data_IF_386933938765
#
_entry.id   IF_386933938765
#
_cell.length_a   1.000
_cell.length_b   1.000
_cell.length_c   1.000
_cell.angle_alpha   90.00
_cell.angle_beta   90.00
_cell.angle_gamma   90.00
#
_symmetry.space_group_name_H-M   'P 1'
#
loop_
_entity.id
_entity.type
_entity.pdbx_description
1 polymer ?
#
# COMPACT_ATOMS: atom_id res chain seq x y z
N UNK A 1 0.17 19.98 -23.14
CA UNK A 1 0.99 18.50 -21.90
C UNK A 1 -0.33 17.14 -22.22
N UNK A 2 -0.07 16.24 -23.03
CA UNK A 2 -0.99 15.28 -23.49
C UNK A 2 -0.81 14.57 -23.13
N UNK A 3 -1.67 14.04 -21.83
CA UNK A 3 -1.40 12.52 -21.13
C UNK A 3 -1.44 11.20 -22.26
N UNK A 4 -0.21 10.31 -21.95
CA UNK A 4 -0.19 9.21 -22.95
C UNK A 4 -1.13 8.35 -22.59
N UNK A 5 -2.00 7.85 -23.49
CA UNK A 5 -2.98 6.36 -23.20
C UNK A 5 -2.23 5.22 -22.77
N UNK A 6 -0.56 5.13 -22.14
CA UNK A 6 0.13 4.10 -21.42
C UNK A 6 -0.21 4.46 -20.06
N UNK A 7 -0.22 5.84 -20.01
CA UNK A 7 -0.26 6.01 -18.59
C UNK A 7 -1.48 6.17 -17.92
N UNK A 8 -2.44 6.74 -18.46
CA UNK A 8 -3.87 6.34 -18.10
C UNK A 8 -3.91 5.17 -18.19
N UNK A 9 -3.99 4.28 -18.76
CA UNK A 9 -4.57 2.63 -18.81
C UNK A 9 -3.55 2.13 -17.46
N UNK A 10 -2.16 2.29 -17.05
CA UNK A 10 -1.25 2.36 -16.05
C UNK A 10 -2.46 2.58 -14.64
N UNK A 11 -2.24 3.77 -14.86
CA UNK A 11 -2.66 4.56 -13.36
C UNK A 11 -4.22 3.56 -13.32
N UNK A 12 -5.05 3.94 -13.78
CA UNK A 12 -6.40 2.97 -13.65
C UNK A 12 -6.63 1.83 -13.41
N UNK A 13 -5.26 1.09 -14.06
CA UNK A 13 -5.05 -0.23 -13.42
C UNK A 13 -4.55 -0.46 -12.37
N UNK A 14 -3.57 0.37 -11.51
CA UNK A 14 -3.18 0.30 -10.23
C UNK A 14 -3.91 1.01 -9.42
N UNK A 15 -4.70 2.14 -9.83
CA UNK A 15 -5.80 2.54 -8.57
C UNK A 15 -7.41 1.44 -8.57
N UNK A 16 -7.42 1.21 -9.39
CA UNK A 16 -8.55 0.32 -9.22
C UNK A 16 -8.20 -1.12 -8.84
N UNK A 17 -6.85 -1.73 -8.87
CA UNK A 17 -6.84 -2.70 -8.45
C UNK A 17 -6.19 -1.98 -6.49
N UNK A 18 -5.64 -1.10 -6.08
CA UNK A 18 -5.09 -0.88 -5.03
C UNK A 18 -6.61 -0.39 -3.88
N UNK A 19 -7.75 0.17 -4.43
CA UNK A 19 -8.35 0.67 -3.93
C UNK A 19 -9.42 -0.54 -3.73
N UNK A 20 -9.71 -1.61 -4.62
CA UNK A 20 -10.38 -2.86 -4.13
C UNK A 20 -9.74 -3.39 -2.55
N UNK A 21 -8.43 -3.54 -2.60
CA UNK A 21 -7.57 -4.18 -1.60
C UNK A 21 -7.74 -2.97 -0.50
N UNK A 22 -7.20 -1.99 -0.52
CA UNK A 22 -7.62 -0.83 0.82
C UNK A 22 -9.30 -0.57 1.20
N UNK A 23 -10.25 -1.05 0.44
CA UNK A 23 -11.42 -1.47 1.03
C UNK A 23 -11.82 -2.02 1.70
N UNK A 24 -10.96 -3.46 1.19
CA UNK A 24 -11.39 -4.60 2.13
C UNK A 24 -10.25 -4.67 3.53
N UNK A 25 -9.39 -4.07 3.68
CA UNK A 25 -8.62 -3.74 4.73
C UNK A 25 -9.40 -2.52 5.80
N UNK A 26 -9.65 -2.02 4.67
CA UNK A 26 -10.65 -0.95 5.84
C UNK A 26 -11.94 -1.92 6.34
N UNK A 27 -13.00 -2.19 5.56
CA UNK A 27 -13.70 -3.11 6.15
C UNK A 27 -13.38 -3.80 6.91
N UNK A 28 -12.20 -5.22 7.18
CA UNK A 28 -12.09 -6.07 7.77
C UNK A 28 -11.46 -5.42 9.12
N UNK A 29 -10.81 -4.44 9.21
CA UNK A 29 -10.33 -3.38 10.39
C UNK A 29 -11.43 -2.64 11.19
N UNK A 30 -12.68 -2.46 10.68
CA UNK A 30 -14.17 -1.51 10.96
C UNK A 30 -14.36 -3.49 11.38
N UNK A 31 -14.32 -4.40 10.74
CA UNK A 31 -14.94 -5.54 11.54
C UNK A 31 -14.47 -6.03 12.83
N UNK A 32 -12.66 -6.20 12.83
CA UNK A 32 -12.71 -6.58 13.73
C UNK A 32 -12.50 -5.76 15.21
N UNK A 33 -13.44 -4.81 15.31
CA UNK A 33 -13.69 -4.19 17.06
C UNK A 33 -14.68 -4.74 17.39
N UNK A 34 -14.72 -5.29 18.83
CA UNK A 34 -15.54 -6.17 19.15
C UNK A 34 -17.06 -5.28 19.19
N UNK A 35 -18.14 -5.92 18.65
CA UNK A 35 -19.74 -6.07 18.83
C UNK A 35 -19.51 -5.21 20.69
N UNK A 36 -18.99 -6.09 21.71
CA UNK A 36 -19.44 -5.11 22.59
C UNK A 36 -18.99 -3.95 23.09
N UNK A 37 -17.86 -3.16 22.65
CA UNK A 37 -17.59 -2.18 22.89
C UNK A 37 -18.92 -1.23 21.80
N UNK A 38 -19.63 -1.35 20.62
CA UNK A 38 -20.62 -0.64 20.14
C UNK A 38 -21.90 -0.97 20.93
N UNK A 39 -22.11 -1.91 21.85
CA UNK A 39 -22.95 -1.94 22.32
C UNK A 39 -23.07 -1.49 24.10
N UNK A 40 -22.18 -1.36 24.23
CA UNK A 40 -22.04 -0.51 25.48
C UNK A 40 -22.05 0.98 25.35
N UNK A 41 -21.48 1.52 24.36
CA UNK A 41 -21.33 2.80 23.82
C UNK A 41 -22.38 3.17 23.83
N UNK A 42 -23.85 2.09 22.79
CA UNK A 42 -25.20 2.38 22.88
C UNK A 42 -25.94 2.78 24.24
N UNK A 43 -25.57 1.72 25.36
CA UNK A 43 -26.15 1.55 26.76
C UNK A 43 -26.05 2.64 27.52
N UNK A 44 -25.05 3.73 27.25
CA UNK A 44 -24.80 4.89 27.66
C UNK A 44 -25.02 6.03 26.82
N UNK A 45 -25.93 5.62 25.98
CA UNK A 45 -26.81 6.97 25.27
C UNK A 45 -26.24 7.44 23.67
N UNK A 46 -25.09 7.07 23.93
CA UNK A 46 -24.17 7.11 22.95
C UNK A 46 -24.99 6.95 21.09
N UNK A 47 -24.41 8.32 19.99
CA UNK A 47 -25.32 8.11 18.61
C UNK A 47 -24.75 7.66 18.00
N UNK A 48 -25.05 6.42 17.35
CA UNK A 48 -23.96 5.81 16.17
C UNK A 48 -22.98 6.62 15.57
N UNK A 49 -23.26 8.13 15.07
CA UNK A 49 -22.11 8.33 14.54
C UNK A 49 -20.77 8.69 15.41
N UNK A 50 -21.30 8.83 16.86
CA UNK A 50 -20.21 9.43 17.96
C UNK A 50 -19.66 8.14 18.27
N UNK A 51 -20.11 6.84 17.74
CA UNK A 51 -19.56 5.42 18.42
C UNK A 51 -18.41 5.23 17.46
N UNK A 52 -19.13 5.46 15.78
CA UNK A 52 -18.08 5.25 14.48
C UNK A 52 -17.09 6.09 14.83
N UNK A 53 -17.05 7.42 15.48
CA UNK A 53 -15.92 8.63 15.14
C UNK A 53 -14.60 8.19 16.38
N UNK A 54 -15.51 8.76 17.69
CA UNK A 54 -14.88 8.01 19.28
C UNK A 54 -14.25 6.79 19.47
N UNK A 55 -15.04 5.64 18.83
CA UNK A 55 -14.77 4.38 19.61
C UNK A 55 -14.06 3.27 18.30
N UNK A 56 -15.19 3.20 17.30
CA UNK A 56 -14.74 2.47 16.57
C UNK A 56 -13.29 2.22 15.48
N UNK A 57 -13.39 3.80 15.07
CA UNK A 57 -12.35 4.44 14.07
C UNK A 57 -10.84 4.37 14.82
N UNK A 58 -10.92 5.32 15.88
CA UNK A 58 -9.30 4.78 16.79
C UNK A 58 -9.00 3.61 17.02
N UNK A 59 -9.90 2.71 17.37
CA UNK A 59 -9.21 1.17 17.29
C UNK A 59 -9.24 0.54 16.22
N UNK A 60 -9.92 0.39 15.24
CA UNK A 60 -9.96 0.17 13.70
C UNK A 60 -8.37 0.42 13.05
N UNK A 61 -8.47 1.56 13.11
CA UNK A 61 -7.33 2.26 12.15
C UNK A 61 -5.38 1.65 13.05
N UNK A 62 -5.86 1.19 14.26
CA UNK A 62 -4.92 0.49 14.56
C UNK A 62 -4.74 -0.67 14.40
N UNK A 63 -5.62 -1.38 13.76
CA UNK A 63 -5.40 -2.69 12.80
C UNK A 63 -5.26 -2.87 11.29
N UNK A 64 -5.87 -1.42 11.14
CA UNK A 64 -5.96 -1.13 9.33
C UNK A 64 -4.20 -0.59 9.00
N UNK A 65 -3.37 -0.06 9.58
CA UNK A 65 -2.06 0.51 9.78
C UNK A 65 -1.05 -0.71 9.09
N UNK A 66 -0.56 -1.68 10.01
CA UNK A 66 -0.06 -2.86 9.01
C UNK A 66 -0.20 -3.25 8.33
N UNK A 67 -1.41 -3.70 7.67
CA UNK A 67 -2.02 -4.45 5.99
C UNK A 67 -1.79 -3.19 4.95
N UNK A 68 -2.04 -1.77 5.28
CA UNK A 68 -2.13 -1.05 4.67
C UNK A 68 -0.58 -0.73 4.03
N UNK A 69 0.12 -0.65 4.86
CA UNK A 69 1.90 -0.92 4.97
C UNK A 69 2.62 -1.58 3.76
N UNK A 70 1.93 -2.81 4.04
CA UNK A 70 2.23 -3.50 3.30
C UNK A 70 1.75 -3.82 1.40
N UNK A 71 0.51 -3.45 1.41
CA UNK A 71 -0.15 -2.91 -0.04
C UNK A 71 0.21 -1.64 -0.04
N UNK A 72 1.06 -0.96 0.37
CA UNK A 72 1.84 0.31 -0.46
C UNK A 72 3.38 -0.13 -1.08
N UNK A 73 3.52 -0.82 -0.41
CA UNK A 73 4.92 -2.03 -0.93
C UNK A 73 4.39 -2.75 -1.98
N UNK A 74 3.28 -3.40 -2.14
CA UNK A 74 2.79 -4.19 -3.51
C UNK A 74 2.60 -2.70 -4.31
N UNK A 75 2.28 -1.65 -3.98
CA UNK A 75 1.66 -0.78 -4.80
C UNK A 75 2.98 -0.24 -6.08
N UNK A 76 4.03 -0.36 -4.88
CA UNK A 76 5.26 0.22 -5.64
C UNK A 76 5.83 -1.01 -6.44
N UNK A 77 6.15 -1.90 -6.35
CA UNK A 77 6.74 -3.04 -6.77
C UNK A 77 5.13 -3.68 -8.25
N UNK A 78 4.25 -2.99 -7.95
CA UNK A 78 3.30 -3.49 -9.37
C UNK A 78 3.85 -2.27 -10.33
N UNK A 79 3.95 -1.32 -9.87
CA UNK A 79 4.27 0.34 -10.75
C UNK A 79 5.06 -0.08 -11.65
N UNK A 80 6.06 -1.09 -11.43
CA UNK A 80 7.06 -1.54 -12.23
C UNK A 80 6.62 -2.10 -12.91
N UNK A 81 5.88 -3.19 -13.03
CA UNK A 81 5.44 -4.12 -14.39
C UNK A 81 4.77 -3.02 -15.59
N UNK A 82 4.70 -1.53 -15.37
CA UNK A 82 4.34 -0.62 -16.28
C UNK A 82 4.97 -0.99 -17.37
N UNK A 83 6.01 -1.29 -17.68
CA UNK A 83 7.19 -1.92 -18.65
C UNK A 83 6.15 -2.94 -19.70
N UNK A 84 5.54 -3.04 -19.07
CA UNK A 84 4.97 -4.67 -19.98
C UNK A 84 3.86 -3.66 -20.97
N UNK A 85 3.35 -2.55 -20.58
CA UNK A 85 2.46 -1.82 -21.40
C UNK A 85 2.89 -0.70 -21.94
N UNK A 86 4.66 -0.53 -22.01
CA UNK A 86 5.42 0.16 -22.56
C UNK A 86 5.09 1.45 -22.18
N UNK A 87 5.21 1.78 -21.33
CA UNK A 87 5.65 2.85 -21.07
C UNK A 87 6.27 3.23 -20.17
N UNK A 88 7.01 4.27 -20.40
CA UNK A 88 8.59 4.28 -20.38
C UNK A 88 8.87 4.87 -18.81
N UNK A 89 9.23 3.94 -18.02
CA UNK A 89 9.42 4.18 -16.35
C UNK A 89 10.91 3.74 -16.31
N UNK A 90 11.21 3.54 -15.13
CA UNK A 90 12.74 3.47 -14.48
C UNK A 90 13.00 1.66 -15.40
N UNK A 91 12.25 1.16 -15.32
CA UNK A 91 12.68 -0.65 -15.64
C UNK A 91 12.66 -0.54 -17.64
N UNK A 92 12.22 0.19 -18.36
CA UNK A 92 12.15 0.84 -19.88
C UNK A 92 13.56 1.21 -19.85
N UNK A 93 14.04 2.63 -19.46
CA UNK A 93 15.01 3.31 -19.38
C UNK A 93 16.41 2.75 -19.22
N UNK A 94 16.22 1.27 -18.28
CA UNK A 94 17.35 0.81 -17.98
C UNK A 94 17.07 -0.51 -19.11
N UNK A 95 16.22 -1.44 -19.54
CA UNK A 95 15.89 -1.83 -20.60
C UNK A 95 16.81 -1.61 -21.64
N UNK A 96 16.47 -0.50 -22.29
CA UNK A 96 17.43 -0.27 -23.65
C UNK A 96 18.38 0.42 -22.90
N UNK A 97 18.56 0.84 -22.12
CA UNK A 97 20.23 1.03 -21.42
C UNK A 97 21.17 -0.76 -21.76
N UNK A 98 20.72 -1.35 -21.69
CA UNK A 98 20.91 -2.83 -21.50
C UNK A 98 20.94 -3.05 -22.98
N UNK A 99 20.14 -2.68 -23.95
CA UNK A 99 20.08 -3.35 -25.20
C UNK A 99 21.20 -2.33 -26.05
N UNK A 100 21.45 -1.37 -25.53
CA UNK A 100 22.92 -0.33 -26.23
C UNK A 100 24.27 -0.79 -25.70
N UNK A 101 24.37 -1.50 -24.56
CA UNK A 101 25.37 -1.73 -23.77
C UNK A 101 25.26 -3.82 -24.10
N UNK A 102 24.84 -4.32 -24.45
CA UNK A 102 25.23 -5.48 -24.50
C UNK A 102 25.44 -6.15 -22.88
N UNK A 103 25.46 -5.52 -22.09
CA UNK A 103 25.80 -5.67 -20.68
C UNK A 103 24.18 -6.28 -19.65
N UNK A 104 23.46 -7.30 -19.91
CA UNK A 104 22.46 -7.72 -19.63
C UNK A 104 22.38 -7.80 -18.19
N UNK A 105 23.31 -8.79 -17.55
CA UNK A 105 23.75 -9.32 -16.34
C UNK A 105 23.58 -7.77 -15.54
N UNK A 106 24.90 -6.93 -15.75
CA UNK A 106 25.00 -5.42 -15.09
C UNK A 106 23.60 -4.78 -14.63
N UNK A 107 22.86 -4.87 -15.67
CA UNK A 107 21.44 -4.09 -16.12
C UNK A 107 20.29 -4.60 -14.94
N UNK A 108 20.58 -6.06 -14.91
CA UNK A 108 19.38 -6.08 -14.05
C UNK A 108 20.11 -6.51 -12.85
N UNK A 109 21.26 -6.50 -12.76
CA UNK A 109 21.52 -6.67 -11.47
C UNK A 109 21.12 -5.32 -10.34
N UNK A 110 21.64 -4.29 -11.17
CA UNK A 110 20.89 -2.64 -11.03
C UNK A 110 19.66 -2.49 -10.51
N UNK A 111 18.74 -2.92 -11.52
CA UNK A 111 17.12 -2.76 -11.25
C UNK A 111 16.96 -3.70 -10.11
N UNK A 112 17.52 -4.79 -10.01
CA UNK A 112 17.03 -5.36 -8.35
C UNK A 112 17.86 -5.06 -7.43
N UNK A 113 18.72 -4.10 -7.46
CA UNK A 113 19.62 -3.46 -5.80
C UNK A 113 18.88 -2.03 -5.73
N UNK A 114 18.41 -1.50 -6.84
CA UNK A 114 17.45 -0.23 -6.72
C UNK A 114 15.90 -1.01 -6.01
N UNK A 115 15.55 -1.71 -6.47
CA UNK A 115 14.11 -2.28 -6.11
C UNK A 115 14.64 -3.47 -4.54
N UNK A 116 15.52 -3.66 -4.30
CA UNK A 116 15.58 -4.20 -2.77
C UNK A 116 15.82 -2.55 -1.97
N UNK A 117 16.66 -1.94 -2.68
CA UNK A 117 17.21 -0.65 -1.79
C UNK A 117 15.63 -0.03 -1.49
N UNK A 118 14.94 0.22 -2.26
CA UNK A 118 13.43 1.09 -1.92
C UNK A 118 12.71 -0.23 -0.78
N UNK A 119 11.87 -1.29 -1.42
CA UNK A 119 11.75 -2.37 -0.47
C UNK A 119 11.90 -2.24 1.05
N UNK A 120 13.53 -2.15 1.26
CA UNK A 120 14.10 -2.51 2.23
C UNK A 120 14.25 -1.17 3.25
N UNK A 121 14.19 -0.28 2.76
CA UNK A 121 14.09 1.12 3.40
C UNK A 121 12.40 2.19 3.58
N UNK A 122 11.58 0.87 2.82
CA UNK A 122 9.82 1.11 2.77
C UNK A 122 9.86 -0.20 4.37
N UNK A 123 10.29 -0.94 4.19
CA UNK A 123 9.90 -1.79 4.60
C UNK A 123 10.87 -1.66 6.32
N UNK A 124 11.62 -0.87 7.21
CA UNK A 124 12.15 -0.55 7.84
C UNK A 124 11.67 0.71 8.72
N UNK A 125 11.23 1.66 7.59
CA UNK A 125 10.35 2.38 8.09
C UNK A 125 9.09 1.97 8.87
N UNK A 126 8.39 1.16 7.87
CA UNK A 126 7.14 0.72 8.38
C UNK A 126 7.13 -0.30 9.32
N UNK A 127 8.07 -1.23 10.07
CA UNK A 127 8.55 -1.54 10.73
C UNK A 127 8.72 -0.97 11.94
N UNK A 128 8.89 0.13 11.92
CA UNK A 128 9.25 1.55 13.26
C UNK A 128 7.87 2.20 13.49
N UNK A 129 7.25 2.49 12.13
CA UNK A 129 5.86 3.13 12.85
C UNK A 129 4.77 1.64 12.97
N UNK A 130 4.56 0.50 12.55
CA UNK A 130 4.14 -0.27 13.24
C UNK A 130 4.70 -0.53 14.41
N UNK A 131 5.73 -1.03 15.11
CA UNK A 131 6.15 -0.68 16.48
C UNK A 131 5.68 0.08 16.97
N UNK A 132 5.42 1.11 16.56
CA UNK A 132 4.85 2.62 17.67
C UNK A 132 3.63 2.78 17.52
N UNK A 133 2.58 1.55 16.61
CA UNK A 133 1.32 1.66 16.35
C UNK A 133 0.77 0.48 17.14
N UNK A 134 1.48 -0.47 17.42
CA UNK A 134 1.48 -1.91 17.79
C UNK A 134 0.55 -1.87 19.15
N UNK A 135 -0.32 -2.57 19.17
CA UNK A 135 -1.25 -2.70 20.59
C UNK A 135 -0.35 -3.31 21.56
N UNK A 136 -0.11 -2.87 22.77
CA UNK A 136 0.03 -3.12 24.29
C UNK A 136 -0.93 -4.08 24.39
N UNK A 137 -0.89 -4.91 24.13
CA UNK A 137 -1.82 -6.45 24.69
C UNK A 137 -1.05 -6.64 25.97
N UNK A 138 -2.21 -6.17 27.07
CA UNK A 138 -1.88 -6.47 28.07
C UNK A 138 -3.24 -7.08 28.77
#
# INVERSE_FOLDING_TARGET
MSISPEFTALLFGLVLYTSAFVAEIVRAGIQSVSKGQTEAAMSIGLRPGLILNLIILPQALRVIIPPLTSQLLNLIKNSSLAVVIGFPDFVSVANTSINQTGQAIEGIALIMAVYLFFSLTISLYMNWYNKKARLIER
#
